data_IF_095908435229
#
_entry.id   IF_095908435229
#
_cell.length_a   1.000
_cell.length_b   1.000
_cell.length_c   1.000
_cell.angle_alpha   90.00
_cell.angle_beta   90.00
_cell.angle_gamma   90.00
#
_symmetry.space_group_name_H-M   'P 1'
#
loop_
_entity.id
_entity.type
_entity.pdbx_description
1 polymer ?
#
# COMPACT_ATOMS: atom_id res chain seq x y z
N UNK A 1 -41.81 -54.74 -1.53
CA UNK A 1 -41.59 -53.45 -2.48
C UNK A 1 -41.23 -52.24 -1.61
N UNK A 2 -41.57 -51.62 -0.19
CA UNK A 2 -41.68 -50.45 -0.06
C UNK A 2 -40.50 -50.65 0.67
N UNK A 3 -40.14 -51.12 1.23
CA UNK A 3 -38.80 -51.38 2.10
C UNK A 3 -36.81 -51.41 1.49
N UNK A 4 -37.52 -51.61 0.10
CA UNK A 4 -36.08 -51.86 -0.96
C UNK A 4 -36.08 -50.49 -1.02
N UNK A 5 -36.78 -49.54 -1.23
CA UNK A 5 -36.99 -48.28 -2.10
C UNK A 5 -35.94 -47.07 -1.05
N UNK A 6 -36.25 -47.36 -0.01
CA UNK A 6 -35.92 -46.51 1.06
C UNK A 6 -34.30 -46.32 1.59
N UNK A 7 -33.91 -47.92 1.19
CA UNK A 7 -31.93 -48.60 1.69
C UNK A 7 -31.45 -47.91 0.55
N UNK A 8 -31.95 -47.50 -0.99
CA UNK A 8 -31.19 -47.25 -1.92
C UNK A 8 -31.01 -46.03 -1.96
N UNK A 9 -32.31 -45.08 -1.34
CA UNK A 9 -32.34 -44.07 -1.46
C UNK A 9 -31.02 -43.11 -0.18
N UNK A 10 -31.01 -43.83 1.17
CA UNK A 10 -29.56 -43.28 2.09
C UNK A 10 -28.68 -43.57 1.73
N UNK A 11 -28.05 -45.10 0.77
CA UNK A 11 -26.93 -45.16 0.33
C UNK A 11 -26.54 -44.30 -0.91
N UNK A 12 -27.69 -43.54 -1.38
CA UNK A 12 -27.11 -42.37 -2.36
C UNK A 12 -26.92 -41.43 -1.75
N UNK A 13 -27.76 -41.04 -0.50
CA UNK A 13 -27.32 -39.73 0.03
C UNK A 13 -26.01 -39.47 0.50
N UNK A 14 -25.69 -40.68 0.81
CA UNK A 14 -24.31 -40.89 2.03
C UNK A 14 -23.37 -41.14 0.85
N UNK A 15 -23.24 -41.30 -0.47
CA UNK A 15 -22.57 -41.14 -1.31
C UNK A 15 -22.31 -40.23 -1.72
N UNK A 16 -23.22 -39.04 -2.02
CA UNK A 16 -23.00 -37.40 -2.20
C UNK A 16 -22.47 -37.01 -1.27
N UNK A 17 -22.62 -37.17 0.24
CA UNK A 17 -22.11 -36.95 1.51
C UNK A 17 -20.34 -36.93 1.48
N UNK A 18 -19.75 -37.78 0.82
CA UNK A 18 -18.57 -38.18 0.85
C UNK A 18 -18.19 -37.51 -0.55
N UNK A 19 -18.59 -37.19 -1.66
CA UNK A 19 -18.14 -36.13 -2.50
C UNK A 19 -17.82 -35.26 -2.60
N UNK A 20 -18.53 -34.35 -1.08
CA UNK A 20 -18.52 -32.73 -1.21
C UNK A 20 -17.11 -32.79 0.14
N UNK A 21 -16.11 -33.40 0.36
CA UNK A 21 -15.30 -33.23 1.31
C UNK A 21 -13.88 -33.45 0.42
N UNK A 22 -14.15 -33.44 -0.69
CA UNK A 22 -12.53 -33.76 -1.49
C UNK A 22 -12.69 -31.63 -2.56
N UNK A 23 -13.13 -31.16 -2.13
CA UNK A 23 -13.15 -29.72 -2.29
C UNK A 23 -11.86 -29.19 -1.50
N UNK A 24 -10.53 -29.75 -2.01
CA UNK A 24 -9.41 -29.31 -2.13
C UNK A 24 -9.07 -27.94 -1.85
N UNK A 25 -9.20 -27.89 -0.08
CA UNK A 25 -8.66 -26.47 -0.03
C UNK A 25 -7.09 -25.64 -0.67
N UNK A 26 -7.07 -25.48 -1.96
CA UNK A 26 -6.23 -24.80 -2.78
C UNK A 26 -5.53 -24.12 -1.74
N UNK A 27 -4.22 -24.37 -1.54
CA UNK A 27 -3.87 -23.21 -0.33
C UNK A 27 -3.76 -22.01 -0.33
N UNK A 28 -4.29 -21.17 0.02
CA UNK A 28 -4.81 -19.77 -0.21
C UNK A 28 -3.09 -19.27 -0.13
N UNK A 29 -3.01 -18.70 -1.76
CA UNK A 29 -2.26 -18.14 -2.28
C UNK A 29 -1.80 -17.04 -1.65
N UNK A 30 -0.53 -16.67 -1.05
CA UNK A 30 -0.83 -16.09 0.01
C UNK A 30 -0.58 -14.76 -0.55
N UNK A 31 -1.19 -13.35 -0.11
CA UNK A 31 -1.38 -11.90 -0.54
C UNK A 31 -0.29 -11.70 -1.35
N UNK A 32 0.82 -12.24 -0.60
CA UNK A 32 2.12 -11.52 -1.04
C UNK A 32 2.85 -12.33 -2.23
N UNK A 33 2.42 -13.41 -2.47
CA UNK A 33 2.53 -14.16 -4.04
C UNK A 33 2.09 -13.16 -5.19
N UNK A 34 1.38 -12.75 -5.06
CA UNK A 34 0.75 -11.79 -6.29
C UNK A 34 1.27 -10.26 -6.45
N UNK A 35 2.53 -10.32 -5.27
CA UNK A 35 3.49 -9.39 -5.15
C UNK A 35 4.94 -9.79 -6.67
N UNK A 36 4.59 -10.87 -6.49
CA UNK A 36 5.93 -10.98 -7.58
C UNK A 36 5.82 -11.10 -9.24
N UNK A 37 6.10 -10.06 -9.93
CA UNK A 37 5.86 -10.21 -10.99
C UNK A 37 6.62 -10.70 -12.24
N UNK A 38 5.94 -11.43 -13.20
CA UNK A 38 6.07 -12.59 -14.17
C UNK A 38 7.81 -12.52 -14.90
N UNK A 39 7.21 -10.79 -14.98
CA UNK A 39 9.03 -10.33 -15.62
C UNK A 39 9.20 -9.31 -15.25
N UNK A 40 10.90 -9.26 -14.95
CA UNK A 40 11.29 -7.97 -14.66
C UNK A 40 12.33 -7.13 -15.27
N UNK A 41 12.21 -6.60 -16.00
CA UNK A 41 13.29 -6.60 -17.09
C UNK A 41 13.83 -7.58 -18.44
N UNK A 42 14.53 -7.95 -18.27
CA UNK A 42 15.67 -8.92 -18.80
C UNK A 42 14.67 -10.45 -17.92
N UNK A 43 14.43 -10.06 -16.85
CA UNK A 43 14.15 -11.58 -15.70
C UNK A 43 12.81 -12.36 -15.87
N UNK A 44 12.48 -13.38 -16.42
CA UNK A 44 11.61 -14.18 -15.65
C UNK A 44 11.85 -14.69 -14.43
N UNK A 45 10.23 -15.25 -13.93
CA UNK A 45 10.38 -15.43 -12.91
C UNK A 45 9.96 -16.77 -12.79
N UNK A 46 10.65 -18.03 -12.42
CA UNK A 46 10.92 -18.97 -12.54
C UNK A 46 9.67 -19.97 -11.75
N UNK A 47 9.09 -19.76 -10.08
CA UNK A 47 8.24 -19.59 -9.64
C UNK A 47 8.04 -19.24 -8.37
N UNK A 48 7.31 -18.80 -6.99
CA UNK A 48 7.07 -18.45 -6.13
C UNK A 48 6.71 -19.76 -5.30
N UNK A 49 7.09 -19.72 -3.67
CA UNK A 49 6.96 -19.88 -2.87
C UNK A 49 6.80 -19.35 -1.59
N UNK A 50 6.00 -20.02 -0.42
CA UNK A 50 6.23 -19.62 1.13
C UNK A 50 7.82 -19.28 1.49
N UNK A 51 7.96 -18.24 1.89
CA UNK A 51 9.29 -18.47 2.77
C UNK A 51 9.39 -19.22 3.60
N UNK A 52 10.17 -20.30 3.75
CA UNK A 52 10.20 -21.17 4.89
C UNK A 52 10.78 -20.42 5.92
N UNK A 53 11.70 -19.73 6.07
CA UNK A 53 12.19 -19.14 7.64
C UNK A 53 12.43 -17.40 7.12
N UNK A 54 12.10 -16.86 7.81
CA UNK A 54 12.95 -15.20 7.83
C UNK A 54 14.67 -15.37 7.28
N UNK A 55 15.22 -14.51 7.80
CA UNK A 55 16.97 -14.35 7.55
C UNK A 55 17.07 -14.83 9.00
N UNK A 56 18.01 -15.22 9.32
CA UNK A 56 18.89 -15.46 10.42
C UNK A 56 18.82 -14.45 11.61
N UNK A 57 18.11 -14.66 12.40
CA UNK A 57 17.93 -13.53 13.69
C UNK A 57 16.80 -12.52 13.42
N UNK A 58 16.08 -12.72 12.52
CA UNK A 58 14.58 -12.14 12.68
C UNK A 58 13.17 -13.06 13.21
N UNK A 59 13.23 -12.23 14.14
CA UNK A 59 11.56 -13.11 14.24
C UNK A 59 10.39 -11.76 14.16
N UNK A 60 9.66 -12.72 12.97
CA UNK A 60 8.59 -11.63 12.31
C UNK A 60 7.59 -11.19 13.34
N UNK A 61 6.98 -11.63 14.57
CA UNK A 61 6.55 -11.11 15.51
C UNK A 61 7.24 -9.44 15.73
N UNK A 62 8.46 -9.83 15.80
CA UNK A 62 9.02 -8.03 16.61
C UNK A 62 9.26 -7.12 15.58
N UNK A 63 8.81 -7.40 14.28
CA UNK A 63 8.47 -6.70 13.06
C UNK A 63 6.83 -6.54 12.78
N UNK A 64 6.14 -7.05 13.40
CA UNK A 64 4.37 -7.20 12.83
C UNK A 64 4.57 -7.86 11.09
N UNK A 65 5.35 -9.21 11.10
CA UNK A 65 5.31 -9.66 9.76
C UNK A 65 3.86 -10.71 9.74
N UNK A 66 2.79 -10.18 8.80
CA UNK A 66 1.89 -10.65 8.06
C UNK A 66 2.00 -12.15 7.13
N UNK A 67 2.81 -12.22 6.09
CA UNK A 67 3.40 -13.12 5.32
C UNK A 67 4.78 -12.40 4.58
N UNK A 68 5.40 -13.72 4.01
CA UNK A 68 6.94 -13.19 3.11
C UNK A 68 6.19 -15.11 2.21
N UNK A 69 7.13 -14.26 1.28
CA UNK A 69 7.79 -15.42 0.01
C UNK A 69 8.79 -15.19 -0.37
N UNK A 70 9.33 -16.25 -1.52
CA UNK A 70 10.42 -16.11 -1.82
C UNK A 70 10.37 -16.60 -3.27
N UNK A 71 11.07 -15.89 -4.32
CA UNK A 71 10.70 -16.10 -5.67
C UNK A 71 12.06 -16.46 -6.70
N UNK A 72 12.31 -17.19 -7.66
CA UNK A 72 13.40 -17.03 -8.19
C UNK A 72 13.29 -16.58 -9.91
N UNK A 73 14.50 -15.58 -10.22
CA UNK A 73 13.94 -15.24 -11.46
C UNK A 73 15.50 -15.50 -12.20
N UNK A 74 15.14 -15.90 -13.51
CA UNK A 74 16.38 -16.07 -14.33
C UNK A 74 16.37 -14.99 -15.76
N UNK A 75 17.77 -14.56 -15.93
CA UNK A 75 17.82 -13.97 -17.01
C UNK A 75 18.28 -14.98 -18.35
N UNK A 76 17.98 -14.46 -19.28
CA UNK A 76 18.42 -15.05 -21.24
C UNK A 76 19.39 -15.67 -21.13
N UNK A 77 20.60 -14.81 -19.93
CA UNK A 77 21.88 -15.44 -19.95
C UNK A 77 22.52 -16.18 -18.82
N UNK A 78 21.12 -16.78 -17.96
CA UNK A 78 21.19 -17.70 -17.21
C UNK A 78 21.81 -17.67 -15.99
N UNK A 79 21.69 -15.79 -15.57
CA UNK A 79 21.82 -15.35 -14.46
C UNK A 79 20.60 -15.63 -13.58
N UNK A 80 20.67 -16.00 -12.17
CA UNK A 80 19.59 -16.07 -11.51
C UNK A 80 19.88 -15.49 -9.65
N UNK A 81 19.03 -14.67 -9.47
CA UNK A 81 18.19 -13.85 -8.64
C UNK A 81 17.46 -14.51 -8.02
N UNK A 82 17.90 -14.49 -6.55
CA UNK A 82 16.62 -14.86 -5.22
C UNK A 82 15.84 -13.70 -4.72
N UNK A 83 14.35 -13.40 -4.90
CA UNK A 83 13.95 -12.63 -4.24
C UNK A 83 13.23 -13.37 -2.94
N UNK A 84 13.63 -12.34 -1.64
CA UNK A 84 12.34 -12.64 -0.69
C UNK A 84 11.66 -11.37 -0.50
N UNK A 85 10.87 -11.57 -0.78
CA UNK A 85 9.73 -10.24 -0.29
C UNK A 85 8.50 -10.61 1.54
N UNK A 86 9.06 -9.81 2.01
CA UNK A 86 8.04 -9.68 3.57
C UNK A 86 7.21 -8.68 3.39
N UNK A 87 5.92 -9.11 3.93
CA UNK A 87 4.78 -8.03 3.92
C UNK A 87 4.40 -7.63 5.71
N UNK A 88 5.41 -6.49 6.23
CA UNK A 88 4.57 -6.38 7.46
C UNK A 88 3.05 -5.35 7.46
N UNK A 89 3.19 -5.15 8.71
CA UNK A 89 1.37 -4.70 8.70
C UNK A 89 1.47 -3.17 9.11
N UNK A 90 2.85 -2.69 8.90
CA UNK A 90 2.53 -1.01 8.63
C UNK A 90 4.01 -0.84 8.20
N UNK A 91 4.17 0.47 7.85
CA UNK A 91 5.88 0.88 7.09
C UNK A 91 6.90 0.78 8.52
N UNK A 92 6.79 1.29 9.11
CA UNK A 92 8.14 0.88 10.39
C UNK A 92 8.19 -0.18 10.36
N UNK A 93 7.31 -1.06 10.41
CA UNK A 93 7.91 -2.72 10.59
C UNK A 93 8.73 -2.91 9.22
N UNK A 94 8.63 -2.33 7.86
CA UNK A 94 9.38 -2.79 6.70
C UNK A 94 10.28 -2.02 6.60
N UNK A 95 10.58 -0.66 7.55
CA UNK A 95 11.67 0.42 7.48
C UNK A 95 12.41 -0.46 8.86
N UNK A 96 11.97 -0.94 9.90
CA UNK A 96 12.79 -1.91 10.83
C UNK A 96 13.53 -2.90 10.54
N UNK A 97 12.92 -4.13 9.46
CA UNK A 97 13.34 -4.98 9.02
C UNK A 97 14.95 -4.69 7.77
N UNK A 98 14.60 -3.35 6.74
CA UNK A 98 15.48 -3.14 6.02
C UNK A 98 16.82 -2.42 7.11
N UNK A 99 16.69 -1.52 8.25
CA UNK A 99 17.22 -1.51 8.51
C UNK A 99 18.52 -2.18 9.61
N UNK A 100 17.46 -3.28 10.43
CA UNK A 100 18.31 -4.91 10.95
C UNK A 100 18.96 -5.52 9.62
N UNK A 101 18.35 -5.71 8.37
CA UNK A 101 18.68 -6.51 7.30
C UNK A 101 20.04 -5.52 6.66
N UNK A 102 20.55 -4.50 6.89
CA UNK A 102 21.21 -3.13 6.94
C UNK A 102 22.26 -3.64 7.55
N UNK A 103 22.15 -4.14 8.77
CA UNK A 103 23.01 -4.37 10.42
C UNK A 103 23.60 -5.20 10.01
N UNK A 104 22.85 -6.03 9.54
CA UNK A 104 23.25 -7.89 9.57
C UNK A 104 24.39 -7.86 7.94
N UNK A 105 24.02 -6.98 6.80
CA UNK A 105 25.04 -6.85 5.77
C UNK A 105 26.21 -6.17 6.26
N UNK A 106 25.90 -5.30 6.97
CA UNK A 106 27.48 -4.63 7.56
C UNK A 106 28.63 -5.71 8.27
N UNK A 107 27.80 -6.34 8.92
CA UNK A 107 28.66 -7.67 9.78
C UNK A 107 29.16 -8.78 8.89
N UNK A 108 28.40 -9.23 7.72
CA UNK A 108 29.03 -9.82 7.02
C UNK A 108 29.68 -9.96 5.76
N UNK A 109 29.87 -8.54 5.26
CA UNK A 109 30.63 -8.06 4.71
C UNK A 109 32.01 -7.87 5.09
N UNK A 110 33.19 -8.00 4.08
CA UNK A 110 34.58 -8.06 4.58
C UNK A 110 34.97 -6.60 4.07
N UNK A 111 35.93 -6.68 5.18
CA UNK A 111 36.63 -5.22 5.93
C UNK A 111 36.73 -4.28 4.44
N UNK A 112 37.13 -4.62 3.59
CA UNK A 112 37.11 -4.21 2.41
C UNK A 112 36.20 -3.75 1.47
N UNK A 113 34.98 -4.39 1.61
CA UNK A 113 33.92 -4.04 0.92
C UNK A 113 33.03 -3.46 1.72
N UNK A 114 32.33 -2.19 1.16
CA UNK A 114 31.68 -1.07 2.09
C UNK A 114 30.23 -1.47 1.25
N UNK A 115 29.23 -1.22 2.18
CA UNK A 115 27.92 -0.89 1.97
C UNK A 115 27.27 0.03 1.80
N UNK A 116 26.96 0.13 0.04
CA UNK A 116 26.56 1.22 -0.48
C UNK A 116 24.68 1.94 -0.52
N UNK A 117 24.74 3.00 -0.34
CA UNK A 117 22.95 3.54 -0.96
C UNK A 117 22.53 2.57 -2.67
N UNK A 118 21.88 1.99 -2.30
CA UNK A 118 21.18 1.31 -3.23
C UNK A 118 20.45 1.81 -4.40
N UNK A 119 20.03 3.19 -4.32
CA UNK A 119 19.13 4.15 -5.16
C UNK A 119 18.18 3.55 -5.44
N UNK A 120 17.21 2.94 -4.75
CA UNK A 120 16.09 1.80 -4.94
C UNK A 120 14.98 2.08 -4.24
N UNK A 121 13.82 1.81 -4.54
CA UNK A 121 12.88 2.39 -3.47
C UNK A 121 13.31 3.84 -2.89
N UNK A 122 12.80 3.47 -1.38
CA UNK A 122 12.76 5.22 -0.66
C UNK A 122 14.34 5.38 0.29
N UNK A 123 14.50 4.09 0.79
CA UNK A 123 15.75 3.51 1.49
C UNK A 123 16.73 2.42 0.83
N UNK A 124 17.45 2.01 0.19
CA UNK A 124 18.30 0.73 -0.08
C UNK A 124 19.30 0.72 0.49
N UNK A 125 19.89 -0.35 1.35
CA UNK A 125 21.36 -0.69 1.10
C UNK A 125 21.65 -2.29 0.28
N UNK A 126 23.14 -1.92 -0.54
CA UNK A 126 23.71 -2.80 -1.68
C UNK A 126 24.98 -3.06 -0.99
N UNK A 127 25.25 -4.56 -1.58
CA UNK A 127 26.54 -5.28 -1.37
C UNK A 127 26.98 -5.87 -2.49
N UNK A 128 27.65 -6.20 -3.17
CA UNK A 128 28.54 -6.80 -4.23
C UNK A 128 27.19 -7.90 -4.79
N UNK A 129 26.97 -8.37 -4.24
CA UNK A 129 25.46 -9.48 -4.17
C UNK A 129 24.38 -9.75 -3.63
N UNK A 130 23.75 -8.60 -2.93
CA UNK A 130 22.89 -8.45 -2.30
C UNK A 130 22.29 -6.96 -2.22
N UNK A 131 21.41 -6.72 -2.28
CA UNK A 131 20.64 -5.26 -2.71
C UNK A 131 19.29 -5.99 -1.48
N UNK A 132 18.90 -4.55 -0.45
CA UNK A 132 17.21 -4.69 0.59
C UNK A 132 17.10 -3.62 0.35
N UNK A 133 15.79 -2.94 -0.05
CA UNK A 133 14.90 -1.94 0.18
C UNK A 133 13.41 -2.18 0.87
N UNK A 134 13.06 -0.97 1.23
CA UNK A 134 11.73 -1.26 1.63
C UNK A 134 10.80 -0.53 0.88
N UNK A 135 9.44 -0.51 0.29
CA UNK A 135 8.50 0.29 -0.23
C UNK A 135 6.98 -0.06 0.32
N UNK A 136 6.69 1.26 0.63
CA UNK A 136 4.97 0.64 2.03
C UNK A 136 5.66 -0.24 2.78
N UNK A 137 4.61 -0.95 3.10
CA UNK A 137 4.93 -2.17 4.23
C UNK A 137 5.47 -3.35 3.91
N UNK A 138 6.37 -3.37 2.70
CA UNK A 138 7.04 -4.63 1.87
C UNK A 138 8.30 -4.10 1.64
N UNK A 139 9.09 -4.94 2.59
CA UNK A 139 10.78 -5.29 2.38
C UNK A 139 11.02 -6.40 1.28
N UNK A 140 11.68 -5.72 0.76
CA UNK A 140 12.91 -6.57 -0.15
C UNK A 140 13.85 -6.88 -0.48
N UNK A 141 14.69 -8.23 -0.06
CA UNK A 141 15.98 -8.24 -0.33
C UNK A 141 16.29 -9.34 -1.67
N UNK A 142 16.81 -9.04 -2.16
CA UNK A 142 17.39 -9.83 -3.41
C UNK A 142 19.14 -9.78 -3.34
N UNK A 143 19.38 -11.25 -3.76
CA UNK A 143 20.71 -12.13 -3.56
C UNK A 143 20.99 -12.86 -5.00
N UNK A 144 22.17 -12.67 -5.24
CA UNK A 144 22.49 -13.23 -6.26
C UNK A 144 23.85 -14.38 -6.05
N UNK A 145 23.47 -15.09 -6.43
CA UNK A 145 24.19 -16.45 -6.15
C UNK A 145 25.80 -16.55 -6.98
N UNK A 146 26.12 -15.61 -7.27
CA UNK A 146 27.92 -15.17 -7.45
C UNK A 146 28.23 -13.70 -7.82
N UNK A 147 29.29 -13.65 -6.65
CA UNK A 147 29.64 -12.28 -6.91
C UNK A 147 29.78 -11.72 -7.96
N UNK A 148 29.52 -10.23 -8.28
CA UNK A 148 29.74 -9.72 -9.79
C UNK A 148 30.81 -9.23 -10.45
N UNK A 149 31.21 -9.54 -11.66
CA UNK A 149 32.03 -8.43 -12.25
C UNK A 149 31.02 -7.67 -12.88
N UNK A 150 30.49 -8.40 -13.70
CA UNK A 150 29.36 -7.25 -14.65
C UNK A 150 27.80 -7.12 -13.54
N UNK A 151 27.76 -8.07 -12.07
CA UNK A 151 26.25 -8.07 -12.13
C UNK A 151 25.96 -7.14 -11.53
N UNK A 152 26.92 -6.00 -10.48
CA UNK A 152 26.26 -5.00 -9.46
C UNK A 152 25.23 -4.27 -10.26
N UNK A 153 25.32 -3.89 -11.61
CA UNK A 153 24.23 -3.28 -12.46
C UNK A 153 23.35 -3.83 -13.23
N UNK A 154 23.24 -5.12 -12.85
CA UNK A 154 21.99 -6.21 -13.17
C UNK A 154 21.36 -6.13 -12.08
N UNK A 155 22.15 -6.41 -10.74
CA UNK A 155 21.26 -6.18 -9.44
C UNK A 155 20.36 -5.06 -9.43
N UNK A 156 21.23 -4.15 -9.33
CA UNK A 156 20.49 -3.17 -9.26
C UNK A 156 19.45 -2.81 -10.35
N UNK A 157 19.62 -2.91 -11.40
CA UNK A 157 18.50 -2.18 -12.46
C UNK A 157 17.57 -3.25 -12.10
N UNK A 158 17.85 -4.53 -11.81
CA UNK A 158 16.22 -5.63 -11.46
C UNK A 158 15.74 -5.08 -10.14
N UNK A 159 16.37 -4.72 -9.33
CA UNK A 159 16.11 -4.12 -7.85
C UNK A 159 14.60 -2.83 -8.08
N UNK A 160 15.89 -1.86 -9.26
CA UNK A 160 14.84 -0.66 -9.64
C UNK A 160 13.86 -1.12 -10.47
N UNK A 161 14.05 -1.81 -11.23
CA UNK A 161 12.38 -2.87 -12.13
C UNK A 161 11.64 -3.40 -11.29
N UNK A 162 11.87 -4.05 -10.19
CA UNK A 162 10.98 -4.61 -9.00
C UNK A 162 9.99 -3.67 -8.36
N UNK A 163 11.21 -2.55 -7.36
CA UNK A 163 10.45 -1.34 -7.11
C UNK A 163 9.58 -0.75 -7.55
N UNK A 164 9.46 -0.30 -9.30
CA UNK A 164 8.41 -0.47 -9.55
C UNK A 164 6.55 -0.65 -9.69
N UNK A 165 7.22 -2.11 -9.87
CA UNK A 165 5.97 -3.07 -9.64
C UNK A 165 5.04 -2.86 -8.09
N UNK A 166 5.97 -2.58 -7.34
CA UNK A 166 5.28 -1.87 -5.91
C UNK A 166 4.28 -1.13 -5.74
N UNK A 167 3.45 -1.07 -5.06
CA UNK A 167 2.04 -0.26 -4.98
C UNK A 167 3.17 1.13 -3.48
N UNK A 168 3.23 2.25 -4.02
CA UNK A 168 3.95 3.31 -3.37
C UNK A 168 2.96 3.50 -2.30
N UNK A 169 3.32 3.06 -0.47
CA UNK A 169 3.16 3.87 0.28
C UNK A 169 3.46 5.50 1.16
N UNK A 170 3.23 5.80 1.97
CA UNK A 170 3.94 6.81 2.41
C UNK A 170 5.33 6.56 2.41
N UNK A 171 6.02 7.38 1.42
CA UNK A 171 7.07 7.05 1.18
C UNK A 171 8.04 7.92 1.80
N UNK A 172 8.36 8.01 3.05
CA UNK A 172 9.32 8.59 4.24
C UNK A 172 10.13 7.78 5.49
N UNK A 173 11.38 7.99 5.20
CA UNK A 173 12.25 7.46 6.37
C UNK A 173 11.10 7.88 7.71
N UNK A 174 11.08 6.95 8.93
CA UNK A 174 10.02 7.60 10.03
C UNK A 174 10.79 8.93 10.53
N UNK A 175 10.65 9.58 10.85
CA UNK A 175 10.69 11.60 11.68
C UNK A 175 11.47 10.98 12.51
N UNK A 176 10.77 9.80 13.80
CA UNK A 176 12.00 9.82 14.68
C UNK A 176 13.49 9.30 14.36
N UNK A 177 13.92 9.25 13.09
CA UNK A 177 15.61 8.73 12.78
C UNK A 177 16.06 10.35 12.57
N UNK A 178 15.04 10.98 12.06
CA UNK A 178 15.33 12.43 11.34
C UNK A 178 15.89 13.33 12.67
N UNK A 179 15.31 12.68 13.95
CA UNK A 179 15.67 13.50 15.26
C UNK A 179 16.94 13.08 15.53
N UNK A 180 17.92 12.14 15.25
CA UNK A 180 19.12 11.75 15.27
C UNK A 180 20.12 12.77 15.29
N UNK A 181 20.77 13.40 16.30
CA UNK A 181 21.56 14.17 16.00
C UNK A 181 22.84 13.22 14.77
N UNK A 182 22.61 14.55 13.90
CA UNK A 182 23.90 14.20 12.45
C UNK A 182 22.95 13.40 11.73
N UNK A 183 21.46 13.61 12.25
CA UNK A 183 21.17 12.38 11.30
C UNK A 183 21.02 11.86 9.97
N UNK A 184 21.78 12.45 8.56
CA UNK A 184 22.21 12.14 7.65
C UNK A 184 22.95 11.26 7.44
N UNK A 185 23.94 11.16 8.25
CA UNK A 185 25.05 10.32 8.04
C UNK A 185 24.86 9.38 9.34
N UNK A 186 24.15 9.36 10.57
CA UNK A 186 23.73 8.87 11.49
C UNK A 186 22.51 7.39 10.60
N UNK A 187 21.87 7.55 9.69
CA UNK A 187 21.01 6.80 9.52
C UNK A 187 21.32 5.57 9.17
N UNK A 188 22.40 5.56 7.84
CA UNK A 188 23.04 4.52 7.62
C UNK A 188 23.22 3.54 8.97
N UNK A 189 23.98 3.53 10.04
CA UNK A 189 24.07 3.06 10.99
C UNK A 189 22.88 2.68 11.89
N UNK A 190 22.00 3.74 11.87
CA UNK A 190 21.10 3.22 12.53
C UNK A 190 19.76 2.28 12.55
N UNK A 191 19.36 1.40 13.80
CA UNK A 191 18.47 0.46 13.81
C UNK A 191 17.70 0.90 14.17
N UNK A 192 16.21 0.76 13.50
CA UNK A 192 14.97 1.21 13.80
C UNK A 192 13.64 0.03 14.72
N UNK A 193 13.49 -0.16 15.66
CA UNK A 193 12.62 -1.44 16.23
C UNK A 193 11.06 -0.59 16.74
N UNK A 194 10.85 -1.61 16.57
CA UNK A 194 8.79 -1.57 16.92
C UNK A 194 8.75 -2.20 18.03
N UNK A 195 9.47 -3.47 18.21
CA UNK A 195 9.51 -4.16 19.43
C UNK A 195 10.22 -4.18 20.13
N UNK A 196 10.23 -4.96 22.06
CA UNK A 196 11.10 -4.58 23.01
C UNK A 196 12.49 -5.47 22.76
N UNK A 197 11.82 -6.52 22.03
CA UNK A 197 12.79 -7.66 21.73
C UNK A 197 13.72 -7.42 20.49
N UNK A 198 13.25 -6.48 19.12
CA UNK A 198 14.42 -5.80 18.53
C UNK A 198 15.44 -4.71 18.67
N UNK A 199 14.86 -3.96 19.30
CA UNK A 199 15.64 -3.36 20.34
C UNK A 199 16.69 -3.15 20.75
N UNK A 200 16.55 -4.72 22.17
CA UNK A 200 17.48 -5.12 22.87
C UNK A 200 18.41 -5.88 21.82
N UNK A 201 18.30 -6.35 20.81
CA UNK A 201 19.05 -7.27 19.79
C UNK A 201 19.98 -6.16 19.56
N UNK A 202 19.10 -4.44 19.13
CA UNK A 202 20.65 -3.71 18.56
C UNK A 202 21.24 -2.93 19.50
N UNK A 203 20.50 -2.85 20.59
CA UNK A 203 20.76 -1.78 21.44
C UNK A 203 22.04 -3.29 22.64
N UNK A 204 22.37 -4.05 22.41
CA UNK A 204 22.61 -5.10 23.56
C UNK A 204 21.84 -4.65 24.87
N UNK A 205 21.50 -6.30 25.17
CA UNK A 205 20.76 -6.61 26.40
C UNK A 205 20.73 -5.69 27.74
N UNK A 206 19.92 -4.32 27.03
CA UNK A 206 20.33 -3.52 28.58
C UNK A 206 19.09 -3.53 29.30
N UNK A 207 19.56 -3.87 30.53
CA UNK A 207 18.38 -3.99 31.86
C UNK A 207 17.21 -2.83 31.90
N UNK A 208 17.80 -2.08 31.59
CA UNK A 208 16.70 -0.76 32.08
C UNK A 208 15.70 -0.85 30.45
N UNK A 209 15.92 -1.35 29.97
CA UNK A 209 15.14 -1.25 28.82
C UNK A 209 13.97 -2.41 28.78
N UNK A 210 14.14 -3.49 29.76
CA UNK A 210 12.76 -4.28 30.27
C UNK A 210 11.61 -3.82 30.56
N UNK A 211 11.83 -2.81 31.40
CA UNK A 211 10.46 -1.71 31.77
C UNK A 211 9.66 -1.45 30.58
N UNK A 212 10.25 -1.48 29.40
CA UNK A 212 9.76 -0.35 28.58
C UNK A 212 8.75 -1.13 27.73
N UNK A 213 7.41 -0.70 27.71
CA UNK A 213 6.50 -1.24 27.16
C UNK A 213 6.14 -0.29 25.30
N UNK A 214 6.25 -1.55 24.03
CA UNK A 214 5.93 -0.94 22.90
C UNK A 214 4.53 -1.55 22.44
N UNK A 215 3.74 -1.84 23.47
CA UNK A 215 1.92 -1.23 22.84
C UNK A 215 1.62 -0.10 22.48
N UNK A 216 0.93 0.05 21.90
CA UNK A 216 -0.12 1.55 21.29
C UNK A 216 1.02 2.18 20.30
N UNK A 217 1.84 1.62 19.81
CA UNK A 217 2.61 1.88 18.18
C UNK A 217 3.73 2.49 19.11
N UNK A 218 4.52 2.37 20.09
CA UNK A 218 5.88 2.49 20.58
C UNK A 218 7.11 2.42 19.39
N UNK A 219 7.75 3.11 18.75
CA UNK A 219 8.78 2.97 18.15
C UNK A 219 10.44 3.28 18.93
N UNK A 220 11.32 2.95 18.66
CA UNK A 220 12.65 3.28 19.15
C UNK A 220 13.77 3.50 17.68
N UNK A 221 14.65 4.02 18.06
CA UNK A 221 16.20 3.85 17.42
C UNK A 221 17.12 4.06 17.95
N UNK A 222 18.23 3.47 17.64
CA UNK A 222 19.18 3.10 18.20
C UNK A 222 20.56 3.23 16.88
N UNK A 223 21.51 3.92 17.67
CA UNK A 223 22.54 4.37 16.91
C UNK A 223 23.68 4.53 17.33
N UNK A 224 25.25 4.02 17.25
CA UNK A 224 26.34 4.36 17.75
C UNK A 224 27.05 5.65 17.50
N UNK A 225 27.19 6.50 17.86
CA UNK A 225 28.24 7.26 17.96
C UNK A 225 29.65 7.58 18.44
N UNK A 226 30.69 6.95 17.95
CA UNK A 226 31.90 6.22 17.77
C UNK A 226 31.78 5.12 19.17
N UNK A 227 32.21 4.95 20.54
CA UNK A 227 32.02 4.28 21.38
C UNK A 227 30.74 4.63 22.23
N UNK A 228 29.99 5.71 22.02
CA UNK A 228 28.61 5.98 22.68
C UNK A 228 27.35 5.48 21.94
N UNK A 229 26.84 4.99 22.82
CA UNK A 229 25.54 4.25 21.91
C UNK A 229 23.89 5.46 22.35
N UNK A 230 23.52 5.88 21.53
CA UNK A 230 22.04 6.40 21.96
C UNK A 230 20.94 5.88 21.57
N UNK A 231 19.83 5.82 22.27
CA UNK A 231 18.99 5.38 21.57
C UNK A 231 17.59 6.35 21.94
N UNK A 232 16.62 6.13 21.57
CA UNK A 232 15.16 6.87 21.37
C UNK A 232 14.50 6.40 21.01
N UNK A 233 13.37 6.98 22.07
CA UNK A 233 12.29 5.65 21.88
C UNK A 233 11.14 6.64 22.62
N UNK A 234 10.19 6.70 21.52
CA UNK A 234 9.21 7.44 21.03
C UNK A 234 7.52 7.13 21.41
N UNK A 235 7.13 7.63 22.08
CA UNK A 235 5.53 7.27 22.60
C UNK A 235 4.85 7.90 21.66
N UNK A 236 3.34 7.18 21.86
CA UNK A 236 2.22 8.01 20.83
C UNK A 236 1.86 8.83 21.30
N UNK A 237 1.68 9.26 23.17
CA UNK A 237 1.58 10.02 23.68
C UNK A 237 2.52 10.77 24.91
N UNK A 238 1.93 11.91 24.97
CA UNK A 238 2.73 12.75 26.09
C UNK A 238 2.20 11.66 27.83
N UNK A 239 1.34 11.27 27.77
CA UNK A 239 0.84 10.61 28.90
C UNK A 239 1.37 9.00 29.29
N UNK A 240 1.45 8.30 28.20
CA UNK A 240 2.40 7.06 27.72
C UNK A 240 4.05 7.54 28.15
N UNK A 241 4.24 8.43 27.76
CA UNK A 241 5.73 9.10 28.06
C UNK A 241 6.16 9.10 29.32
N UNK A 242 5.29 9.47 30.24
CA UNK A 242 5.53 10.52 31.30
C UNK A 242 5.08 8.84 32.48
N UNK A 243 3.88 7.77 32.24
CA UNK A 243 4.27 6.82 32.89
C UNK A 243 5.01 5.87 32.62
N UNK A 244 5.89 5.99 31.44
CA UNK A 244 7.10 4.85 31.16
C UNK A 244 8.44 5.74 31.65
N UNK A 245 8.28 7.25 32.15
CA UNK A 245 9.61 8.24 32.30
C UNK A 245 9.32 7.63 34.42
N UNK A 246 8.18 7.52 34.76
CA UNK A 246 8.14 7.24 36.21
C UNK A 246 9.28 5.55 36.34
N UNK A 247 8.87 4.32 35.76
CA UNK A 247 9.30 3.46 35.43
C UNK A 247 10.91 3.22 35.33
N UNK A 248 10.93 3.83 34.54
CA UNK A 248 12.22 3.89 33.80
C UNK A 248 13.26 4.45 35.10
N UNK A 249 12.89 5.80 35.24
CA UNK A 249 13.52 6.43 36.84
C UNK A 249 13.84 5.29 37.66
N UNK A 250 12.33 5.02 38.32
CA UNK A 250 12.94 3.68 39.07
C UNK A 250 13.53 2.27 38.71
N UNK A 251 13.22 2.27 37.62
CA UNK A 251 14.34 0.66 37.06
C UNK A 251 15.75 1.32 37.37
N UNK A 252 16.29 2.59 36.81
CA UNK A 252 17.30 3.30 37.22
C UNK A 252 18.10 3.21 38.46
N UNK A 253 17.20 3.62 39.14
CA UNK A 253 17.45 3.66 41.12
C UNK A 253 17.78 2.35 41.39
N UNK A 254 17.07 1.37 40.69
CA UNK A 254 16.89 -0.17 41.83
C UNK A 254 18.13 -0.97 41.17
N UNK A 255 18.43 -0.67 39.99
CA UNK A 255 19.65 -1.01 38.93
C UNK A 255 21.03 -0.69 39.92
N UNK A 256 20.42 0.41 40.32
CA UNK A 256 21.96 1.33 40.68
C UNK A 256 22.08 1.27 42.25
N UNK A 257 20.92 0.89 43.27
CA UNK A 257 20.83 -0.17 44.44
C UNK A 257 21.37 -1.24 44.09
N UNK A 258 21.48 -2.02 43.20
CA UNK A 258 21.73 -3.56 43.29
C UNK A 258 23.31 -3.38 42.28
N UNK A 259 24.16 -2.43 42.55
CA UNK A 259 25.29 -2.33 41.80
C UNK A 259 25.08 -2.74 39.98
N UNK A 260 24.14 -2.90 39.25
CA UNK A 260 24.28 -3.35 38.26
C UNK A 260 24.42 -2.05 37.16
N UNK A 261 24.41 -2.61 35.67
CA UNK A 261 25.02 -1.57 34.29
C UNK A 261 23.36 -0.73 34.44
N UNK A 262 24.14 0.53 34.23
CA UNK A 262 23.02 1.74 33.60
C UNK A 262 23.14 2.62 32.91
N UNK A 263 22.58 3.34 32.44
CA UNK A 263 22.73 4.68 31.64
C UNK A 263 23.70 5.50 31.46
N UNK A 264 24.58 6.16 31.32
CA UNK A 264 25.43 6.88 31.21
C UNK A 264 24.54 7.97 31.37
N UNK A 265 23.60 8.45 30.51
CA UNK A 265 22.62 9.26 30.71
C UNK A 265 21.12 8.98 30.22
N UNK A 266 19.87 9.48 31.33
CA UNK A 266 18.80 9.43 30.71
C UNK A 266 18.07 10.52 30.98
N UNK A 267 17.39 11.24 29.96
CA UNK A 267 16.36 12.30 30.12
C UNK A 267 15.03 12.47 28.83
N UNK A 268 13.85 12.47 29.81
CA UNK A 268 12.73 12.96 29.06
C UNK A 268 12.60 13.61 28.20
N UNK A 269 12.60 13.61 26.72
CA UNK A 269 12.01 14.84 25.79
C UNK A 269 10.86 14.89 25.41
N UNK A 270 9.94 15.53 25.95
CA UNK A 270 8.40 15.61 25.58
C UNK A 270 7.77 14.23 25.23
N UNK A 271 7.81 13.14 24.51
CA UNK A 271 7.38 12.25 24.48
C UNK A 271 8.49 10.79 24.05
N UNK A 272 9.57 11.51 24.33
CA UNK A 272 10.81 10.50 23.57
C UNK A 272 11.30 10.21 25.22
N UNK A 273 11.60 9.35 25.08
CA UNK A 273 12.70 8.46 26.52
C UNK A 273 14.32 8.19 25.57
N UNK A 274 15.16 9.29 26.19
CA UNK A 274 16.35 9.37 25.48
C UNK A 274 18.09 8.73 26.48
N UNK A 275 18.51 7.51 26.06
CA UNK A 275 19.22 7.00 27.02
C UNK A 275 20.48 6.97 25.89
N UNK A 276 21.28 7.51 26.83
CA UNK A 276 23.03 7.30 26.43
C UNK A 276 23.36 6.10 27.32
N UNK A 277 24.41 5.01 26.35
CA UNK A 277 24.85 3.78 27.03
C UNK A 277 26.73 4.44 26.50
N UNK A 278 27.50 3.89 27.27
CA UNK A 278 29.21 3.87 27.14
C UNK A 278 29.44 5.56 26.79
N UNK A 279 28.97 6.53 27.47
CA UNK A 279 29.45 7.20 27.32
C UNK A 279 31.22 7.75 28.05
N UNK A 280 32.15 8.86 27.34
CA UNK A 280 33.35 8.54 27.93
C UNK A 280 33.22 9.73 29.38
N UNK A 281 32.28 10.43 28.89
CA UNK A 281 31.75 11.22 30.40
C UNK A 281 30.43 12.29 30.53
N UNK A 282 30.02 12.81 31.36
CA UNK A 282 28.89 13.59 31.71
C UNK A 282 28.18 14.17 30.79
N UNK A 283 29.43 14.85 30.15
CA UNK A 283 29.10 16.23 29.22
C UNK A 283 29.14 15.73 27.45
N UNK A 284 29.88 14.92 27.38
CA UNK A 284 29.28 13.99 26.43
C UNK A 284 28.26 13.19 25.88
N UNK A 285 27.71 12.42 27.46
CA UNK A 285 26.23 11.92 27.42
C UNK A 285 25.34 13.48 27.43
N UNK A 286 25.50 14.90 28.06
CA UNK A 286 24.55 15.97 27.60
C UNK A 286 24.92 16.29 26.45
N UNK A 287 25.24 16.45 25.73
CA UNK A 287 25.69 16.63 24.55
C UNK A 287 24.83 15.80 23.57
N UNK A 288 25.08 14.71 23.29
CA UNK A 288 24.09 14.16 22.29
C UNK A 288 22.75 14.08 22.70
N UNK A 289 22.49 14.05 23.93
CA UNK A 289 20.79 14.28 24.61
C UNK A 289 20.65 15.78 24.05
N UNK A 290 21.11 16.69 24.21
CA UNK A 290 20.64 18.03 23.42
C UNK A 290 20.85 18.35 21.86
N UNK A 291 21.37 17.48 21.38
CA UNK A 291 21.35 17.64 19.80
C UNK A 291 20.20 16.37 19.29
N UNK A 292 19.22 15.90 20.22
CA UNK A 292 18.30 15.32 19.70
C UNK A 292 16.93 16.45 19.53
N UNK A 293 16.96 15.94 17.83
CA UNK A 293 15.77 16.96 17.53
C UNK A 293 14.47 16.47 17.98
N UNK A 294 13.49 16.94 18.41
CA UNK A 294 12.04 17.52 19.08
C UNK A 294 10.99 18.38 18.31
N UNK A 295 10.29 17.63 18.04
CA UNK A 295 9.01 18.46 17.08
C UNK A 295 8.21 18.11 17.92
N UNK A 296 7.39 19.04 18.57
CA UNK A 296 6.04 18.90 19.34
C UNK A 296 5.00 18.78 17.91
N UNK A 297 4.35 17.32 17.87
CA UNK A 297 3.37 17.31 16.95
C UNK A 297 2.25 18.06 18.15
N UNK A 298 1.63 18.61 17.83
CA UNK A 298 0.52 19.36 18.36
C UNK A 298 -1.00 18.09 17.97
N UNK A 299 -0.76 17.31 18.26
CA UNK A 299 -2.00 15.73 18.30
C UNK A 299 -3.62 16.67 19.42
N UNK A 300 -4.57 17.05 18.21
CA UNK A 300 -5.55 17.57 18.88
C UNK A 300 -6.40 16.24 19.17
N UNK A 301 -6.73 16.13 20.56
CA UNK A 301 -7.58 15.19 21.18
C UNK A 301 -8.94 14.99 20.62
N UNK A 302 -9.50 16.33 19.71
CA UNK A 302 -10.41 16.50 19.30
C UNK A 302 -10.77 16.70 17.54
N UNK A 303 -12.09 17.51 17.21
CA UNK A 303 -12.05 17.71 15.41
C UNK A 303 -10.44 19.26 15.90
N UNK A 304 -10.00 19.11 14.67
CA UNK A 304 -9.04 20.14 14.63
C UNK A 304 -9.56 21.06 14.05
N UNK A 305 -10.28 22.04 14.78
CA UNK A 305 -10.57 23.44 14.77
C UNK A 305 -9.98 24.45 13.31
N UNK A 306 -8.77 23.67 12.64
CA UNK A 306 -7.78 23.91 11.24
C UNK A 306 -8.06 23.07 10.12
N UNK A 307 -8.48 21.79 10.40
CA UNK A 307 -8.56 20.45 9.26
C UNK A 307 -9.14 20.93 8.37
N UNK A 308 -10.41 21.95 8.66
CA UNK A 308 -10.90 22.16 7.60
C UNK A 308 -10.47 22.85 6.07
N UNK A 309 -9.21 23.48 6.41
CA UNK A 309 -8.41 24.01 5.32
C UNK A 309 -8.12 22.63 4.20
N UNK A 310 -7.30 21.86 5.01
CA UNK A 310 -6.07 21.24 4.01
C UNK A 310 -7.07 19.61 4.00
N UNK A 311 -8.41 19.34 4.84
CA UNK A 311 -9.41 18.56 4.62
C UNK A 311 -9.93 19.04 3.03
N UNK A 312 -10.92 19.89 3.26
CA UNK A 312 -11.61 21.00 2.29
C UNK A 312 -10.62 21.12 1.10
N UNK A 313 -9.29 21.49 0.67
CA UNK A 313 -8.85 21.25 -0.43
C UNK A 313 -8.72 19.93 -0.70
N UNK A 314 -8.26 18.38 -0.39
CA UNK A 314 -8.33 17.31 -0.51
C UNK A 314 -9.72 17.35 -0.79
N UNK A 315 -10.89 17.31 -0.29
CA UNK A 315 -11.99 17.08 -0.46
C UNK A 315 -12.84 17.77 -2.00
N UNK A 316 -12.50 18.76 -1.89
CA UNK A 316 -13.01 19.28 -2.96
C UNK A 316 -12.12 19.33 -4.30
N UNK A 317 -10.59 18.82 -4.33
CA UNK A 317 -10.50 18.08 -6.07
C UNK A 317 -11.00 16.73 -5.59
N UNK A 318 -11.30 15.35 -5.21
CA UNK A 318 -12.00 14.59 -5.06
C UNK A 318 -13.42 15.02 -5.78
N UNK A 319 -14.21 15.71 -5.12
CA UNK A 319 -15.24 15.75 -5.30
C UNK A 319 -15.63 16.79 -7.24
N UNK A 320 -14.51 17.58 -6.92
CA UNK A 320 -14.14 17.77 -8.71
C UNK A 320 -14.28 16.67 -9.71
N UNK A 321 -13.04 15.93 -9.41
CA UNK A 321 -12.70 14.82 -10.39
C UNK A 321 -13.68 14.33 -10.37
N UNK A 322 -14.95 13.60 -9.56
CA UNK A 322 -15.71 13.02 -9.62
C UNK A 322 -17.26 13.61 -10.07
N UNK A 323 -17.26 14.96 -10.18
CA UNK A 323 -18.39 15.36 -10.86
C UNK A 323 -17.87 15.73 -12.14
N UNK A 324 -16.76 15.79 -12.45
CA UNK A 324 -16.08 15.80 -14.17
C UNK A 324 -16.59 14.12 -14.63
N UNK A 325 -16.49 13.56 -13.80
CA UNK A 325 -16.35 11.97 -14.05
C UNK A 325 -17.82 11.77 -14.48
N UNK A 326 -18.68 12.18 -13.63
CA UNK A 326 -20.32 11.96 -13.88
C UNK A 326 -20.61 13.01 -15.15
N UNK A 327 -20.08 13.94 -15.32
CA UNK A 327 -20.80 14.93 -16.55
C UNK A 327 -20.10 14.34 -17.56
N UNK A 328 -19.01 13.89 -17.36
CA UNK A 328 -18.48 12.79 -18.67
C UNK A 328 -19.41 12.09 -19.08
N UNK A 329 -19.33 11.19 -18.19
CA UNK A 329 -20.40 9.86 -18.84
C UNK A 329 -21.60 10.45 -19.00
N UNK A 330 -22.40 11.20 -18.40
CA UNK A 330 -23.88 11.70 -19.00
C UNK A 330 -23.57 12.57 -20.18
N UNK A 331 -22.78 13.70 -20.47
CA UNK A 331 -22.65 14.37 -21.66
C UNK A 331 -22.48 13.03 -22.58
N UNK A 332 -21.74 12.03 -22.90
CA UNK A 332 -21.24 10.46 -23.50
C UNK A 332 -22.89 10.02 -23.63
N UNK A 333 -23.45 9.32 -22.70
CA UNK A 333 -24.45 9.11 -23.23
C UNK A 333 -25.70 10.05 -23.77
N UNK A 334 -25.76 11.18 -23.69
CA UNK A 334 -26.59 12.25 -24.31
C UNK A 334 -26.26 12.15 -25.56
N UNK A 335 -25.36 12.12 -25.84
CA UNK A 335 -24.42 11.96 -27.27
C UNK A 335 -25.08 10.50 -28.10
N UNK A 336 -24.60 9.75 -27.45
CA UNK A 336 -25.11 8.10 -28.11
C UNK A 336 -26.61 8.58 -28.51
N UNK A 337 -27.46 8.90 -27.36
CA UNK A 337 -28.87 8.58 -27.69
C UNK A 337 -29.14 9.66 -28.88
N UNK A 338 -28.96 10.82 -28.59
CA UNK A 338 -29.00 11.73 -29.88
C UNK A 338 -28.90 11.47 -31.28
N UNK A 339 -27.42 10.87 -31.14
CA UNK A 339 -26.76 9.79 -32.15
C UNK A 339 -27.73 8.48 -32.86
N UNK A 340 -28.32 7.71 -31.55
CA UNK A 340 -29.17 6.75 -32.30
C UNK A 340 -30.20 7.02 -32.59
N UNK A 341 -30.78 8.35 -32.24
CA UNK A 341 -32.05 8.70 -32.45
C UNK A 341 -31.95 9.33 -33.85
N UNK A 342 -30.96 10.05 -34.00
CA UNK A 342 -31.08 10.70 -35.49
C UNK A 342 -31.13 9.52 -36.36
N UNK A 343 -30.33 8.40 -36.33
CA UNK A 343 -29.96 7.36 -37.13
C UNK A 343 -31.22 6.57 -37.47
N UNK A 344 -32.25 6.17 -36.14
CA UNK A 344 -33.70 5.79 -36.41
C UNK A 344 -34.61 6.94 -36.89
N UNK A 345 -34.44 7.90 -36.58
CA UNK A 345 -35.60 8.81 -36.91
C UNK A 345 -35.06 9.40 -38.45
N UNK A 346 -33.74 9.19 -38.80
CA UNK A 346 -33.62 9.39 -40.55
C UNK A 346 -33.83 7.91 -41.31
N UNK A 347 -33.63 7.13 -40.49
CA UNK A 347 -34.36 5.92 -41.57
C UNK A 347 -35.95 5.79 -41.51
N UNK A 348 -36.43 6.31 -40.38
CA UNK A 348 -38.20 6.24 -40.07
C UNK A 348 -38.74 7.16 -41.66
N UNK A 349 -38.05 8.43 -40.88
CA UNK A 349 -38.26 9.53 -42.14
C UNK A 349 -38.07 9.81 -43.72
N UNK A 350 -37.07 9.07 -43.97
CA UNK A 350 -37.19 8.44 -45.25
C UNK A 350 -37.38 6.87 -45.73
N UNK A 351 -38.07 6.09 -44.84
CA UNK A 351 -38.99 4.83 -45.30
C UNK A 351 -40.28 5.55 -45.41
N UNK A 352 -40.51 6.65 -44.49
CA UNK A 352 -42.15 7.23 -44.89
C UNK A 352 -42.03 7.90 -46.21
N UNK A 353 -40.69 8.94 -46.46
CA UNK A 353 -40.76 9.58 -47.40
C UNK A 353 -40.72 8.37 -48.89
N UNK A 354 -40.21 7.16 -48.69
CA UNK A 354 -40.23 6.40 -49.71
C UNK A 354 -41.60 5.77 -50.17
N UNK A 355 -42.42 5.75 -48.71
CA UNK A 355 -43.94 5.42 -48.94
C UNK A 355 -45.46 6.17 -49.65
N UNK A 356 -44.30 7.54 -49.13
CA UNK A 356 -45.47 8.41 -50.08
C UNK A 356 -44.82 9.42 -51.36
N UNK A 357 -43.83 8.74 -51.78
CA UNK A 357 -43.27 9.11 -53.52
C UNK A 357 -43.75 7.76 -53.80
N UNK A 358 -43.83 6.43 -53.67
CA UNK A 358 -44.57 5.19 -54.15
C UNK A 358 -46.34 5.29 -54.26
N UNK A 359 -46.58 6.15 -53.40
CA UNK A 359 -48.39 6.73 -53.02
C UNK A 359 -48.67 7.75 -55.04
N UNK A 360 -47.35 8.39 -54.67
CA UNK A 360 -47.71 9.66 -55.52
C UNK A 360 -47.90 9.39 -57.12
N UNK A 361 -46.33 8.19 -57.24
CA UNK A 361 -46.34 7.51 -58.29
C UNK A 361 -47.56 6.59 -58.77
N UNK A 362 -48.43 5.66 -57.78
CA UNK A 362 -49.61 5.19 -57.97
C UNK A 362 -50.92 6.02 -58.51
N UNK A 363 -50.55 7.25 -57.89
CA UNK A 363 -52.08 7.79 -58.09
C UNK A 363 -51.66 9.09 -59.33
N UNK A 364 -50.66 8.84 -59.99
CA UNK A 364 -50.58 9.45 -61.41
C UNK A 364 -50.49 8.69 -62.83
N UNK A 365 -50.45 7.76 -62.14
CA UNK A 365 -50.58 6.41 -63.46
C UNK A 365 -52.27 5.69 -63.57
N UNK A 366 -52.98 6.69 -62.42
CA UNK A 366 -54.52 6.27 -62.84
C UNK A 366 -54.86 7.39 -63.90
N UNK A 367 -54.92 8.00 -64.87
CA UNK A 367 -55.43 8.72 -66.11
C UNK A 367 -56.48 9.86 -65.73
N UNK A 368 -55.99 10.40 -65.72
CA UNK A 368 -56.41 12.34 -65.98
C UNK A 368 -57.41 12.47 -64.83
N UNK A 369 -57.90 12.16 -64.43
CA UNK A 369 -59.06 12.96 -63.68
C UNK A 369 -58.63 13.43 -62.42
N UNK A 370 -58.06 14.38 -62.34
CA UNK A 370 -58.47 15.23 -60.69
C UNK A 370 -59.67 14.48 -60.58
N UNK A 371 -59.72 13.95 -59.38
CA UNK A 371 -60.75 13.71 -58.73
C UNK A 371 -60.53 14.98 -57.57
N UNK A 372 -61.03 15.75 -57.54
CA UNK A 372 -61.64 16.56 -56.38
C UNK A 372 -62.11 15.77 -55.25
N UNK A 373 -61.00 15.63 -54.15
CA UNK A 373 -61.07 14.89 -52.98
C UNK A 373 -62.19 15.41 -52.51
N UNK A 374 -63.64 15.97 -52.43
CA UNK A 374 -64.97 16.38 -51.46
C UNK A 374 -64.27 16.16 -50.17
N UNK A 375 -64.15 15.49 -49.93
CA UNK A 375 -63.83 14.67 -48.30
C UNK A 375 -62.42 15.58 -47.55
N UNK A 376 -61.78 16.23 -48.68
CA UNK A 376 -60.79 17.24 -48.13
C UNK A 376 -61.00 18.89 -48.21
N UNK A 377 -62.51 19.32 -48.51
CA UNK A 377 -63.02 20.51 -48.41
C UNK A 377 -63.55 19.92 -46.74
N UNK A 378 -62.91 20.44 -45.67
CA UNK A 378 -62.97 20.48 -44.53
C UNK A 378 -64.51 20.95 -44.51
N UNK A 379 -65.17 20.44 -43.51
CA UNK A 379 -67.03 20.75 -43.29
C UNK A 379 -67.10 22.37 -42.95
N UNK A 380 -65.58 23.02 -42.39
CA UNK A 380 -65.55 24.51 -42.21
C UNK A 380 -65.63 25.24 -43.69
N UNK A 381 -65.60 24.68 -44.75
CA UNK A 381 -65.35 25.35 -46.13
C UNK A 381 -66.59 25.10 -46.63
N UNK A 382 -67.61 23.97 -45.91
CA UNK A 382 -69.31 24.21 -46.81
C UNK A 382 -69.84 25.49 -46.08
N UNK A 383 -70.02 25.99 -47.17
CA UNK A 383 -71.17 27.21 -46.80
C UNK A 383 -72.49 27.20 -46.35
N UNK A 384 -73.26 25.61 -46.39
CA UNK A 384 -74.54 25.35 -45.64
C UNK A 384 -73.97 25.29 -44.01
N UNK A 385 -72.50 25.11 -43.49
CA UNK A 385 -72.20 25.23 -41.90
C UNK A 385 -72.05 26.85 -41.86
N UNK A 386 -71.56 27.34 -42.50
CA UNK A 386 -71.12 28.78 -42.26
C UNK A 386 -72.72 29.97 -42.16
N UNK A 387 -73.50 29.04 -42.41
CA UNK A 387 -75.00 29.66 -42.20
C UNK A 387 -76.09 29.03 -41.18
N UNK A 388 -75.24 27.98 -40.82
CA UNK A 388 -75.80 28.00 -39.48
C UNK A 388 -75.58 28.98 -38.28
N UNK A 389 -76.22 29.68 -38.25
CA UNK A 389 -76.07 30.91 -37.21
C UNK A 389 -76.95 30.49 -35.77
N UNK A 390 -77.20 29.18 -35.94
CA UNK A 390 -77.88 28.82 -34.51
C UNK A 390 -77.26 28.26 -33.27
N UNK A 391 -75.66 28.72 -33.62
CA UNK A 391 -74.88 27.77 -32.36
C UNK A 391 -74.16 29.25 -31.71
N UNK A 392 -74.57 30.20 -32.36
CA UNK A 392 -73.92 31.72 -31.55
C UNK A 392 -74.73 31.90 -30.70
N UNK A 393 -75.83 31.36 -29.63
CA UNK A 393 -75.72 31.80 -28.33
C UNK A 393 -74.26 31.62 -27.07
#
# INVERSE_FOLDING_TARGET
>A
LRLISSRLISACSLLLLLFTIAAGQSPASSDVARLFPKNVGAFRAQGTRPLASLPKGIVGQDFGVRDAAEGTYVSPKGEKLEVSLVRTQSQAGAYALLTEASAQMRRDVAPDEVTKPGNVGIVSVATSNRIAFYKGPVFVSITTGKPAGNGENSLIAFAQGYSQTLVDGENAIPVLVKHLPDWETAQDRAVYAVSLHALQAAAGNQEVLNVVSFDEGTEAVTTNYDATQLVIIEYTTPQIAETQDARITERIKQLREGNQSVPSAYRRVGNYSVFVFNAPDETASAHLIDNVKYEQRIQWLGENPFAFEGAAQQHTQKAVSLILGIARTIGFFVALCLGAGGVVGGIAFLHRRAQQRAAAETYSDAGGMLRLNLDEIKPETNPARLLDSGDLQ
#
